data_IF_930240490638
#
_entry.id   IF_930240490638
#
_cell.length_a   1.000
_cell.length_b   1.000
_cell.length_c   1.000
_cell.angle_alpha   90.00
_cell.angle_beta   90.00
_cell.angle_gamma   90.00
#
_symmetry.space_group_name_H-M   'P 1'
#
loop_
_entity.id
_entity.type
_entity.pdbx_description
1 polymer ?
#
# COMPACT_ATOMS: atom_id res chain seq x y z
N UNK A 1 -1.92 -10.77 0.64
CA UNK A 1 -0.96 -10.52 -0.41
C UNK A 1 -0.80 -10.55 -2.07
N UNK A 2 -2.37 -11.17 -2.22
CA UNK A 2 -2.58 -10.81 -3.41
C UNK A 2 -2.50 -9.75 -4.87
N UNK A 3 -2.40 -8.79 -3.84
CA UNK A 3 -2.39 -7.99 -5.14
C UNK A 3 -0.95 -7.53 -4.89
N UNK A 4 -0.51 -7.35 -4.33
CA UNK A 4 0.81 -6.97 -4.07
C UNK A 4 1.41 -7.87 -5.72
N UNK A 5 1.23 -9.34 -5.19
CA UNK A 5 2.20 -10.72 -6.51
C UNK A 5 1.20 -10.07 -7.76
N UNK A 6 0.31 -9.30 -8.09
CA UNK A 6 -0.62 -9.33 -9.15
C UNK A 6 -0.34 -7.62 -10.15
N UNK A 7 0.25 -6.90 -8.98
CA UNK A 7 0.71 -5.70 -9.33
C UNK A 7 2.70 -6.10 -9.88
N UNK A 8 3.41 -6.74 -9.55
CA UNK A 8 4.46 -7.52 -9.73
C UNK A 8 4.35 -8.12 -11.33
N UNK A 9 3.65 -9.15 -11.38
CA UNK A 9 3.15 -9.62 -12.56
C UNK A 9 3.09 -8.99 -13.30
N UNK A 10 1.89 -8.14 -13.57
CA UNK A 10 1.54 -6.67 -14.43
C UNK A 10 2.52 -5.80 -14.81
N UNK A 11 3.67 -5.74 -14.33
CA UNK A 11 4.82 -4.76 -14.50
C UNK A 11 5.61 -6.04 -15.31
N UNK A 12 5.98 -6.90 -14.89
CA UNK A 12 6.66 -8.26 -15.60
C UNK A 12 6.26 -8.23 -16.85
N UNK A 13 4.71 -8.31 -17.48
CA UNK A 13 3.88 -8.34 -18.50
C UNK A 13 4.13 -7.13 -19.08
N UNK A 14 4.40 -6.18 -18.65
CA UNK A 14 4.78 -4.93 -19.65
C UNK A 14 5.80 -4.83 -20.09
N UNK A 15 6.73 -4.98 -19.12
CA UNK A 15 8.39 -5.47 -19.66
C UNK A 15 8.06 -6.43 -20.63
N UNK A 16 8.02 -7.37 -20.93
CA UNK A 16 8.09 -8.82 -21.53
C UNK A 16 7.14 -8.25 -23.32
N UNK A 17 5.97 -7.75 -22.89
CA UNK A 17 5.56 -6.96 -24.26
C UNK A 17 6.06 -5.88 -24.88
N UNK A 18 7.28 -5.22 -24.04
CA UNK A 18 7.86 -4.20 -24.51
C UNK A 18 6.80 -2.93 -24.71
N UNK A 19 6.26 -2.61 -23.76
CA UNK A 19 5.27 -1.45 -23.79
C UNK A 19 5.87 -0.65 -23.28
N UNK A 20 6.11 0.86 -24.33
CA UNK A 20 7.46 1.96 -24.00
C UNK A 20 5.92 3.40 -22.74
N UNK A 21 5.49 2.51 -22.23
CA UNK A 21 4.85 3.13 -20.67
C UNK A 21 5.34 3.52 -19.87
N UNK A 22 5.51 4.58 -19.49
CA UNK A 22 6.45 4.58 -18.14
C UNK A 22 5.49 4.44 -16.86
N UNK A 23 5.40 3.34 -16.52
CA UNK A 23 4.52 2.90 -15.53
C UNK A 23 5.92 2.80 -13.76
N UNK A 24 4.96 2.81 -12.46
CA UNK A 24 5.61 2.80 -11.28
C UNK A 24 4.64 1.89 -10.32
N UNK A 25 4.82 0.97 -9.93
CA UNK A 25 4.28 -0.10 -8.86
C UNK A 25 4.59 0.38 -7.69
N UNK A 26 4.07 0.49 -6.32
CA UNK A 26 3.98 0.96 -5.15
C UNK A 26 3.51 -0.63 -4.38
N UNK A 27 4.25 -0.98 -3.33
CA UNK A 27 3.65 -2.19 -2.87
C UNK A 27 3.91 -1.67 -1.43
N UNK A 28 3.02 -1.91 -0.46
CA UNK A 28 3.29 -1.61 1.05
C UNK A 28 3.04 -3.27 1.57
N UNK A 29 4.09 -3.92 2.10
CA UNK A 29 4.42 -4.78 2.55
C UNK A 29 4.07 -5.19 4.18
N UNK A 30 3.03 -5.37 4.55
CA UNK A 30 3.42 -5.90 6.28
C UNK A 30 3.18 -7.02 6.90
N UNK A 31 2.90 -7.55 7.44
CA UNK A 31 2.79 -8.89 8.56
C UNK A 31 1.41 -8.84 9.72
N UNK A 32 0.47 -8.74 9.56
CA UNK A 32 -0.75 -8.33 10.87
C UNK A 32 -0.01 -9.78 11.87
N UNK A 33 0.62 -9.58 12.81
CA UNK A 33 0.77 -10.59 13.65
C UNK A 33 0.42 -10.06 15.41
N UNK A 34 0.02 -11.08 16.06
CA UNK A 34 -0.12 -10.70 17.64
C UNK A 34 1.29 -10.73 18.45
N UNK A 35 1.59 -9.40 19.15
CA UNK A 35 2.95 -9.36 20.04
C UNK A 35 2.18 -7.98 20.52
N UNK A 36 3.41 -7.73 21.79
CA UNK A 36 3.32 -7.20 23.07
C UNK A 36 2.84 -5.63 22.45
N UNK A 37 3.35 -5.12 21.42
CA UNK A 37 3.54 -3.91 20.31
C UNK A 37 2.38 -4.33 19.63
N UNK A 38 1.52 -4.52 19.01
CA UNK A 38 0.52 -5.04 18.42
C UNK A 38 -0.44 -3.87 18.47
N UNK A 39 -0.97 -3.21 17.20
CA UNK A 39 -2.10 -2.42 17.45
C UNK A 39 -3.65 -3.20 18.01
N UNK A 40 -3.92 -2.31 18.76
CA UNK A 40 -5.27 -2.85 19.44
C UNK A 40 -6.48 -2.09 18.92
N UNK A 41 -7.15 -2.87 18.50
CA UNK A 41 -8.69 -1.75 18.74
C UNK A 41 -9.30 -0.41 19.88
N UNK A 42 -8.81 0.91 19.08
CA UNK A 42 -8.59 1.62 20.05
C UNK A 42 -8.06 2.77 19.64
N UNK A 43 -6.86 2.03 19.17
CA UNK A 43 -5.71 2.76 18.81
C UNK A 43 -5.75 3.82 18.38
N UNK A 44 -5.42 5.09 18.54
CA UNK A 44 -5.24 5.98 16.97
C UNK A 44 -3.85 6.23 16.51
N UNK A 45 -4.34 5.63 15.02
CA UNK A 45 -3.04 5.25 14.01
C UNK A 45 -2.77 7.44 13.09
N UNK A 46 -1.91 7.37 13.44
CA UNK A 46 -1.83 9.06 12.69
C UNK A 46 -0.89 8.28 10.88
N UNK A 47 -1.86 8.71 10.22
CA UNK A 47 -1.01 8.01 8.86
C UNK A 47 -0.06 9.28 7.81
N UNK A 48 0.70 8.93 7.11
CA UNK A 48 1.56 9.55 6.20
C UNK A 48 1.25 11.30 5.62
N UNK A 49 -0.45 11.26 5.82
CA UNK A 49 -0.87 12.52 5.11
C UNK A 49 -0.87 13.49 6.40
N UNK A 50 -0.32 12.81 7.36
CA UNK A 50 -1.19 13.63 8.89
C UNK A 50 -2.68 13.12 9.82
N UNK A 51 -3.44 12.73 8.77
CA UNK A 51 -4.86 12.37 9.05
C UNK A 51 -4.48 11.35 9.96
N UNK A 52 -5.55 11.67 11.29
CA UNK A 52 -5.63 10.33 12.37
C UNK A 52 -6.64 9.46 12.05
N UNK A 53 -6.86 7.92 12.20
CA UNK A 53 -7.36 6.79 12.22
C UNK A 53 -7.91 6.21 13.35
N UNK A 54 -9.04 5.75 13.72
CA UNK A 54 -9.06 4.75 14.39
C UNK A 54 -9.25 3.68 14.09
N UNK A 55 -8.69 2.88 14.88
CA UNK A 55 -8.47 1.57 14.58
C UNK A 55 -9.58 1.10 15.13
N UNK A 56 -10.92 0.65 14.76
CA UNK A 56 -11.72 -0.47 15.01
C UNK A 56 -11.43 -1.63 15.39
N UNK A 57 -11.17 -2.28 13.79
CA UNK A 57 -10.96 -3.74 13.44
C UNK A 57 -9.07 -3.83 12.69
N UNK A 58 -8.62 -4.93 13.55
CA UNK A 58 -7.26 -5.04 13.12
C UNK A 58 -7.26 -5.52 12.20
N UNK A 59 -8.22 -6.35 11.70
CA UNK A 59 -8.27 -7.32 10.25
C UNK A 59 -8.63 -6.52 9.12
N UNK A 60 -8.44 -5.37 10.07
CA UNK A 60 -8.36 -4.11 8.20
C UNK A 60 -7.52 -3.33 8.28
N UNK A 61 -6.51 -4.04 8.30
CA UNK A 61 -5.03 -3.45 8.44
C UNK A 61 -4.67 -2.72 6.97
N UNK A 62 -5.11 -3.34 5.85
CA UNK A 62 -4.56 -3.63 4.70
C UNK A 62 -5.09 -2.17 3.64
N UNK A 63 -6.12 -1.72 4.63
CA UNK A 63 -6.40 0.08 4.56
C UNK A 63 -5.52 0.79 4.75
N UNK A 64 -5.04 0.79 5.84
CA UNK A 64 -3.85 1.49 6.49
C UNK A 64 -2.74 1.87 6.35
N UNK A 65 -2.06 0.71 5.63
CA UNK A 65 -1.03 0.08 4.71
C UNK A 65 -1.22 0.73 3.49
N UNK A 66 -2.55 0.81 2.39
CA UNK A 66 -2.72 1.05 1.33
C UNK A 66 -2.71 2.98 1.72
N UNK A 67 -3.07 3.41 2.74
CA UNK A 67 -3.28 5.04 2.73
C UNK A 67 -2.25 5.74 2.71
N UNK A 68 -1.02 4.93 3.64
CA UNK A 68 0.07 5.36 3.49
C UNK A 68 1.08 5.48 2.12
N UNK A 69 1.33 4.12 1.28
CA UNK A 69 1.76 4.08 0.23
C UNK A 69 0.58 5.02 -0.75
N UNK A 70 -0.50 5.32 -0.59
CA UNK A 70 -1.12 6.21 -2.16
C UNK A 70 -0.28 7.76 -1.34
N UNK A 71 -0.83 8.28 -0.12
CA UNK A 71 0.01 9.03 0.42
C UNK A 71 1.18 9.79 -0.11
N UNK A 72 2.00 8.88 0.30
CA UNK A 72 3.67 8.52 0.08
C UNK A 72 3.95 8.79 -1.65
N UNK A 73 3.02 7.85 -2.46
CA UNK A 73 3.27 8.21 -4.07
C UNK A 73 2.59 9.74 -4.20
N UNK A 74 1.65 9.99 -3.90
CA UNK A 74 1.10 11.16 -3.89
C UNK A 74 1.79 12.26 -4.05
N UNK A 75 2.76 12.37 -3.20
CA UNK A 75 3.39 13.81 -2.59
C UNK A 75 4.97 13.39 -3.57
N UNK A 76 5.67 12.20 -3.46
CA UNK A 76 6.34 12.07 -3.90
C UNK A 76 6.50 11.80 -5.15
N UNK A 77 5.69 11.07 -6.15
CA UNK A 77 5.73 10.76 -7.51
C UNK A 77 5.05 11.70 -8.50
N UNK A 78 5.69 12.15 -9.25
CA UNK A 78 4.79 13.15 -9.98
C UNK A 78 4.87 12.24 -10.85
N UNK A 79 3.47 12.09 -11.73
CA UNK A 79 2.35 11.61 -13.42
C UNK A 79 3.64 11.20 -14.11
N UNK A 80 3.47 9.64 -13.94
CA UNK A 80 2.51 9.02 -14.88
C UNK A 80 2.59 7.36 -14.35
N UNK A 81 1.10 6.93 -14.58
CA UNK A 81 0.65 5.67 -14.40
C UNK A 81 0.86 5.22 -12.99
N UNK A 82 0.67 5.21 -12.07
CA UNK A 82 0.71 4.55 -10.54
C UNK A 82 -0.21 3.45 -10.39
N UNK A 83 -0.07 1.97 -10.34
CA UNK A 83 -0.09 1.25 -9.73
C UNK A 83 -0.36 0.64 -8.76
N UNK A 84 -1.26 0.87 -7.69
CA UNK A 84 -1.41 0.54 -6.32
C UNK A 84 -2.37 -0.27 -5.38
N UNK A 85 -1.84 -1.34 -5.28
CA UNK A 85 -2.32 -2.52 -4.81
C UNK A 85 -2.06 -2.98 -3.64
N UNK A 86 -2.76 -3.29 -2.41
CA UNK A 86 -2.71 -3.58 -1.25
C UNK A 86 -2.55 -5.10 -0.92
N UNK A 87 -2.02 -5.65 -0.16
CA UNK A 87 -1.81 -7.02 0.46
C UNK A 87 -3.09 -7.71 0.23
#
# INVERSE_FOLDING_TARGET
MCGAATAIHAIGAIAELGLGVPVIAAIGVAENMPDAAAIKPGDVYTAYNGITVEVQNTDAEGRLVLGDVLSYVGKNLNRITCWILQL
#
